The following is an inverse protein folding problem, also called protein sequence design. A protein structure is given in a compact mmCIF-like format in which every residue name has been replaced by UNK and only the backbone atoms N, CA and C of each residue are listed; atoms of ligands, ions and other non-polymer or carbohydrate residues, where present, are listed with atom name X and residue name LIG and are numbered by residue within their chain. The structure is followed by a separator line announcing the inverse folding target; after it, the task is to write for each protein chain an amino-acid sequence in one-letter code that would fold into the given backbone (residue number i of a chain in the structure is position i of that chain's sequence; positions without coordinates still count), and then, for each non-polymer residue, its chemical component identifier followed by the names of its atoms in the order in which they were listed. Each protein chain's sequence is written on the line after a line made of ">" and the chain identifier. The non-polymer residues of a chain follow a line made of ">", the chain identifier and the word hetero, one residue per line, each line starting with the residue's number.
data_IF_230748432928
#
_entry.id   IF_230748432928
#
_cell.length_a   1.000
_cell.length_b   1.000
_cell.length_c   1.000
_cell.angle_alpha   90.00
_cell.angle_beta   90.00
_cell.angle_gamma   90.00
#
_symmetry.space_group_name_H-M   'P 1'
#
loop_
_entity.id
_entity.type
_entity.pdbx_description
1 polymer ?
#
# COMPACT_ATOMS: atom_id res chain seq x y z
N UNK A 1 -3.05 -15.80 -7.06
CA UNK A 1 -3.02 -14.17 -7.15
C UNK A 1 -4.39 -13.62 -6.44
N UNK A 2 -5.64 -13.47 -7.64
CA UNK A 2 -6.81 -13.09 -6.98
C UNK A 2 -7.32 -13.55 -5.73
N UNK A 3 -7.51 -14.72 -6.11
CA UNK A 3 -7.80 -15.97 -4.46
C UNK A 3 -6.97 -14.87 -2.88
N UNK A 4 -6.04 -14.30 -3.25
CA UNK A 4 -4.96 -14.10 -1.93
C UNK A 4 -5.10 -12.57 -1.73
N UNK A 5 -5.62 -11.74 -2.51
CA UNK A 5 -6.22 -11.00 -2.39
C UNK A 5 -7.81 -10.59 -2.05
N UNK A 6 -8.63 -11.79 -2.87
CA UNK A 6 -9.96 -11.81 -2.22
C UNK A 6 -9.93 -12.58 -0.44
N UNK A 7 -9.53 -13.43 0.05
CA UNK A 7 -9.16 -13.52 1.73
C UNK A 7 -8.46 -12.99 2.14
N UNK A 8 -7.63 -11.95 1.65
CA UNK A 8 -6.96 -11.29 2.60
C UNK A 8 -7.19 -9.68 2.15
N UNK A 9 -8.54 -9.29 1.79
CA UNK A 9 -8.60 -7.81 1.67
C UNK A 9 -8.40 -6.96 2.71
N UNK A 10 -8.94 -7.37 4.02
CA UNK A 10 -8.58 -7.11 5.32
C UNK A 10 -6.89 -6.95 5.90
N UNK A 11 -6.35 -7.02 5.33
CA UNK A 11 -4.71 -7.15 5.36
C UNK A 11 -4.46 -6.14 4.00
N UNK A 12 -5.00 -6.18 3.10
CA UNK A 12 -4.45 -5.57 1.87
C UNK A 12 -5.02 -4.24 1.99
N UNK A 13 -5.94 -3.77 2.32
CA UNK A 13 -6.99 -2.28 2.00
C UNK A 13 -6.43 -1.57 3.08
N UNK A 14 -5.99 -1.94 4.69
CA UNK A 14 -5.41 -0.94 5.63
C UNK A 14 -3.70 -0.43 5.33
N UNK A 15 -3.15 -1.64 4.58
CA UNK A 15 -1.54 -1.48 4.06
C UNK A 15 -1.83 -0.51 3.37
N UNK A 16 -1.98 -0.56 2.16
CA UNK A 16 -2.96 0.34 0.76
C UNK A 16 -2.78 1.81 1.34
N UNK A 17 -3.88 2.34 2.48
CA UNK A 17 -4.00 3.38 2.76
C UNK A 17 -3.33 3.85 3.56
N UNK A 18 -2.63 3.26 4.61
CA UNK A 18 -1.08 2.98 5.77
C UNK A 18 -0.48 4.06 4.41
N UNK A 19 0.08 3.35 3.34
CA UNK A 19 1.04 3.75 2.24
C UNK A 19 0.58 5.08 1.74
N UNK A 20 -1.06 5.54 1.48
CA UNK A 20 -1.19 6.61 1.35
C UNK A 20 -1.03 7.80 2.37
N UNK A 21 -1.80 7.27 3.55
CA UNK A 21 -1.11 8.54 4.36
C UNK A 21 -0.04 8.27 4.74
N UNK A 22 0.80 7.49 4.77
CA UNK A 22 2.47 8.05 5.10
C UNK A 22 2.87 9.48 4.19
N UNK A 23 2.71 8.77 2.73
CA UNK A 23 3.10 9.66 1.84
C UNK A 23 2.69 10.94 1.78
N UNK A 24 1.48 11.12 2.16
CA UNK A 24 0.26 11.95 2.12
C UNK A 24 0.66 13.36 2.92
N UNK A 25 1.64 12.88 4.26
CA UNK A 25 1.66 14.25 5.13
C UNK A 25 3.64 14.64 4.51
N UNK A 26 3.55 14.19 3.65
CA UNK A 26 4.99 15.11 3.37
C UNK A 26 4.40 16.29 2.62
N UNK A 27 5.26 16.94 3.75
CA UNK A 27 4.64 18.65 3.24
C UNK A 27 5.49 19.30 1.71
N UNK A 28 4.39 18.90 0.62
CA UNK A 28 5.03 19.27 -0.40
C UNK A 28 4.16 20.74 -0.88
N UNK A 29 4.67 21.98 -1.51
CA UNK A 29 4.04 23.27 -1.84
C UNK A 29 3.07 22.93 -3.35
N UNK A 30 3.40 22.05 -3.83
CA UNK A 30 2.14 21.43 -5.45
C UNK A 30 1.41 20.62 -4.65
N UNK A 31 0.22 21.50 -4.98
CA UNK A 31 -1.16 20.59 -5.06
C UNK A 31 -1.01 19.24 -5.68
N UNK A 32 -0.45 18.99 -7.26
CA UNK A 32 -0.06 18.10 -7.89
C UNK A 32 0.97 17.07 -7.35
N UNK A 33 2.03 17.67 -7.09
CA UNK A 33 2.81 16.33 -6.50
C UNK A 33 2.71 16.32 -4.93
N UNK A 34 1.84 16.93 -4.34
CA UNK A 34 1.29 15.34 -2.91
C UNK A 34 0.10 14.84 -3.52
N UNK A 35 -0.76 15.18 -4.76
CA UNK A 35 -1.73 14.06 -5.19
C UNK A 35 -1.23 12.78 -5.55
N UNK A 36 0.23 13.03 -6.32
CA UNK A 36 1.01 12.22 -6.84
C UNK A 36 1.77 11.44 -5.70
N UNK A 37 2.36 11.83 -4.97
CA UNK A 37 2.83 11.46 -3.46
C UNK A 37 2.13 10.47 -2.84
N UNK A 38 0.62 10.62 -3.07
CA UNK A 38 -0.54 9.60 -2.27
C UNK A 38 -0.62 8.67 -3.09
N UNK A 39 -1.08 8.99 -4.34
CA UNK A 39 -0.92 7.62 -5.24
C UNK A 39 0.08 6.60 -5.36
N UNK A 40 1.44 7.34 -5.27
CA UNK A 40 2.56 6.58 -5.42
C UNK A 40 2.65 5.77 -4.20
N UNK A 41 2.17 6.28 -2.83
CA UNK A 41 2.42 5.56 -1.63
C UNK A 41 1.07 4.42 -1.32
N UNK A 42 -0.12 4.75 -1.66
CA UNK A 42 -0.89 3.57 -2.03
C UNK A 42 -0.83 2.68 -2.56
N UNK A 43 -0.37 2.94 -3.88
CA UNK A 43 0.38 1.68 -4.81
C UNK A 43 1.74 1.10 -3.94
N UNK A 44 2.60 1.46 -3.17
CA UNK A 44 3.78 1.23 -2.70
C UNK A 44 3.16 0.37 -1.51
N UNK A 45 1.90 0.95 -0.78
CA UNK A 45 1.51 0.07 0.28
C UNK A 45 0.82 -1.72 -0.16
N UNK A 46 0.19 -1.06 -1.51
CA UNK A 46 -0.42 -2.08 -1.74
C UNK A 46 0.41 -3.50 -1.89
N UNK A 47 1.40 -2.82 -2.78
CA UNK A 47 2.60 -3.89 -3.64
C UNK A 47 3.37 -4.44 -2.43
N UNK A 48 3.53 -4.04 -0.96
CA UNK A 48 4.21 -4.40 0.35
C UNK A 48 3.37 -5.36 1.11
N UNK A 49 2.37 -4.91 0.92
CA UNK A 49 1.16 -6.08 1.21
C UNK A 49 1.18 -7.06 0.49
N UNK A 50 1.26 -7.25 -0.53
CA UNK A 50 1.31 -8.38 -1.39
C UNK A 50 2.60 -9.46 -1.44
N UNK A 51 3.41 -8.66 -1.06
CA UNK A 51 4.69 -9.09 -0.78
C UNK A 51 4.75 -9.67 0.73
N UNK A 52 4.22 -8.85 1.36
CA UNK A 52 4.34 -9.91 3.05
C UNK A 52 3.37 -10.95 3.18
N UNK A 53 1.94 -10.56 2.39
CA UNK A 53 1.54 -11.80 2.24
C UNK A 53 2.11 -13.05 1.60
N UNK A 54 2.78 -13.16 0.92
CA UNK A 54 3.67 -14.36 -0.12
C UNK A 54 4.76 -14.84 0.83
N UNK A 55 5.53 -13.40 1.55
CA UNK A 55 6.45 -14.03 1.99
C UNK A 55 6.34 -14.72 3.46
N UNK A 56 5.41 -14.34 4.30
CA UNK A 56 4.57 -15.26 5.25
C UNK A 56 5.03 -17.18 4.93
N UNK A 57 3.96 -17.52 4.02
CA UNK A 57 4.16 -19.00 3.45
C UNK A 57 5.78 -19.46 3.23
N UNK A 58 6.32 -18.54 2.50
CA UNK A 58 7.58 -19.17 1.85
C UNK A 58 9.18 -18.91 3.41
N UNK A 59 8.62 -18.38 4.44
CA UNK A 59 9.39 -18.16 5.68
C UNK A 59 8.97 -19.25 6.49
N UNK A 60 7.43 -19.88 6.44
CA UNK A 60 7.49 -20.90 7.26
C UNK A 60 7.70 -22.51 6.63
#
# INVERSE_FOLDING_TARGET
>A
MVNLITHNLIFFVPAALAGLILCGEIPVASKFARGSLRAIGAICGALLALFILEAIPALL
#
